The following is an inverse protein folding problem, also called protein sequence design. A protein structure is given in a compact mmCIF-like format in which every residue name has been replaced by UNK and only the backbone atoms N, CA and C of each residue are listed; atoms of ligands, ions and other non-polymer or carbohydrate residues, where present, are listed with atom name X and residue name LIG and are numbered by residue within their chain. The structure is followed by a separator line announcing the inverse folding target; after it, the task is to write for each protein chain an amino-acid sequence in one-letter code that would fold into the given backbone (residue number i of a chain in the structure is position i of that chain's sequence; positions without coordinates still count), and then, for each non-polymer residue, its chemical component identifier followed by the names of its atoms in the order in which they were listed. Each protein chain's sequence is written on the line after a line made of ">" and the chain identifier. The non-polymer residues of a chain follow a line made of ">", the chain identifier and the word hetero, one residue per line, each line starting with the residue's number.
data_IF_062107139712
#
_entry.id   IF_062107139712
#
_cell.length_a   1.000
_cell.length_b   1.000
_cell.length_c   1.000
_cell.angle_alpha   90.00
_cell.angle_beta   90.00
_cell.angle_gamma   90.00
#
_symmetry.space_group_name_H-M   'P 1'
#
loop_
_entity.id
_entity.type
_entity.pdbx_description
1 polymer ?
#
# COMPACT_ATOMS: atom_id res chain seq x y z
N UNK A 1 -61.00 -29.75 -14.56
CA UNK A 1 -60.15 -28.69 -13.87
C UNK A 1 -58.38 -29.50 -14.05
N UNK A 2 -57.52 -29.23 -15.08
CA UNK A 2 -56.24 -30.02 -14.65
C UNK A 2 -55.43 -28.15 -14.02
N UNK A 3 -54.80 -29.05 -12.92
CA UNK A 3 -53.46 -27.78 -12.00
C UNK A 3 -52.69 -28.26 -12.46
N UNK A 4 -52.11 -27.23 -13.07
CA UNK A 4 -50.35 -27.50 -13.77
C UNK A 4 -49.93 -26.96 -12.26
N UNK A 5 -49.29 -27.59 -11.93
CA UNK A 5 -48.24 -27.45 -10.57
C UNK A 5 -46.92 -26.69 -12.12
N UNK A 6 -46.95 -25.36 -11.81
CA UNK A 6 -45.22 -24.78 -11.85
C UNK A 6 -44.29 -25.16 -10.95
N UNK A 7 -43.36 -26.42 -11.51
CA UNK A 7 -42.40 -26.30 -10.92
C UNK A 7 -41.27 -25.44 -11.33
N UNK A 8 -41.02 -24.03 -10.26
CA UNK A 8 -39.82 -23.44 -10.28
C UNK A 8 -38.46 -23.98 -10.11
N UNK A 9 -37.64 -23.66 -10.95
CA UNK A 9 -36.01 -24.49 -10.74
C UNK A 9 -35.59 -23.02 -10.13
N UNK A 10 -34.86 -23.24 -8.99
CA UNK A 10 -33.85 -22.41 -8.85
C UNK A 10 -32.33 -22.86 -9.67
N UNK A 11 -31.80 -22.12 -10.64
CA UNK A 11 -30.60 -22.50 -10.84
C UNK A 11 -29.66 -21.68 -10.50
N UNK A 12 -29.07 -21.62 -9.13
CA UNK A 12 -27.55 -20.87 -9.12
C UNK A 12 -26.07 -21.44 -9.91
N UNK A 13 -26.04 -20.32 -11.01
CA UNK A 13 -24.88 -20.63 -11.30
C UNK A 13 -23.47 -19.77 -10.40
N UNK A 14 -22.57 -20.42 -10.23
CA UNK A 14 -21.30 -20.24 -9.33
C UNK A 14 -20.37 -19.71 -10.53
N UNK A 15 -19.47 -18.50 -10.61
CA UNK A 15 -19.10 -18.44 -11.13
C UNK A 15 -17.54 -18.60 -10.34
N UNK A 16 -16.85 -19.51 -10.96
CA UNK A 16 -15.37 -19.83 -10.69
C UNK A 16 -14.42 -18.74 -10.96
N UNK A 17 -14.50 -17.50 -9.73
CA UNK A 17 -13.24 -16.56 -10.73
C UNK A 17 -11.88 -16.89 -10.32
N UNK A 18 -10.54 -16.59 -11.17
CA UNK A 18 -9.15 -16.85 -11.32
C UNK A 18 -9.16 -15.19 -10.75
N UNK A 19 -8.80 -15.37 -9.18
CA UNK A 19 -8.50 -13.93 -9.11
C UNK A 19 -7.04 -12.71 -9.09
N UNK A 20 -6.26 -14.20 -9.48
CA UNK A 20 -4.89 -13.65 -9.67
C UNK A 20 -4.87 -13.49 -11.10
N UNK A 21 -5.76 -13.85 -12.17
CA UNK A 21 -5.48 -13.54 -13.32
C UNK A 21 -6.32 -12.13 -13.47
N UNK A 22 -7.47 -12.02 -12.68
CA UNK A 22 -8.21 -10.55 -13.10
C UNK A 22 -7.39 -10.09 -12.81
N UNK A 23 -6.84 -9.95 -11.42
CA UNK A 23 -5.77 -8.70 -11.32
C UNK A 23 -4.38 -8.56 -11.69
N UNK A 24 -4.21 -9.30 -12.58
CA UNK A 24 -3.29 -9.20 -13.67
C UNK A 24 -3.73 -8.46 -14.81
N UNK A 25 -4.78 -9.07 -15.58
CA UNK A 25 -5.44 -8.64 -16.41
C UNK A 25 -5.88 -6.94 -16.08
N UNK A 26 -6.95 -6.64 -14.98
CA UNK A 26 -7.13 -5.10 -14.58
C UNK A 26 -5.84 -3.67 -14.76
N UNK A 27 -4.83 -4.72 -14.11
CA UNK A 27 -3.40 -4.20 -13.94
C UNK A 27 -2.70 -3.81 -15.14
N UNK A 28 -2.80 -4.81 -16.19
CA UNK A 28 -2.28 -4.36 -17.44
C UNK A 28 -3.11 -3.70 -18.32
N UNK A 29 -4.42 -3.83 -18.16
CA UNK A 29 -5.68 -2.63 -19.02
C UNK A 29 -5.48 -1.93 -18.68
N UNK A 30 -5.33 -1.19 -17.14
CA UNK A 30 -5.02 0.31 -16.79
C UNK A 30 -3.71 0.69 -17.30
N UNK A 31 -2.79 0.28 -16.98
CA UNK A 31 -1.27 0.29 -17.63
C UNK A 31 -1.72 1.09 -18.95
N UNK A 32 -2.34 0.01 -20.12
CA UNK A 32 -2.22 0.38 -21.31
C UNK A 32 -3.11 1.67 -21.65
N UNK A 33 -4.00 1.76 -21.08
CA UNK A 33 -4.66 3.18 -21.52
C UNK A 33 -4.00 4.20 -20.44
N UNK A 34 -3.02 4.09 -19.77
CA UNK A 34 -2.55 4.95 -18.85
C UNK A 34 -1.24 5.14 -20.72
N UNK A 35 -0.88 4.73 -21.36
CA UNK A 35 -0.21 4.13 -22.23
C UNK A 35 1.56 4.20 -21.34
N UNK A 36 1.28 3.22 -20.69
CA UNK A 36 2.66 2.78 -19.99
C UNK A 36 2.75 1.10 -20.12
N UNK A 37 4.04 1.19 -20.69
CA UNK A 37 4.66 -0.12 -20.99
C UNK A 37 4.89 -0.99 -19.35
N UNK A 38 4.18 -2.22 -18.90
CA UNK A 38 5.10 -2.45 -18.01
C UNK A 38 4.81 -4.34 -18.13
N UNK A 39 5.79 -4.79 -17.13
CA UNK A 39 5.77 -5.99 -16.95
C UNK A 39 5.30 -6.79 -15.91
N UNK A 40 4.10 -7.31 -15.57
CA UNK A 40 3.36 -7.67 -14.59
C UNK A 40 3.72 -9.18 -14.25
N UNK A 41 4.90 -9.38 -13.07
CA UNK A 41 4.84 -10.96 -12.51
C UNK A 41 3.89 -10.90 -11.33
N UNK A 42 3.38 -12.31 -11.12
CA UNK A 42 2.36 -12.74 -9.95
C UNK A 42 2.90 -13.84 -9.23
N UNK A 43 3.05 -13.73 -7.78
CA UNK A 43 3.53 -14.65 -7.19
C UNK A 43 2.47 -14.91 -5.75
N UNK A 44 2.33 -15.93 -5.53
CA UNK A 44 1.22 -16.50 -4.48
C UNK A 44 1.94 -16.34 -3.23
N UNK A 45 1.61 -15.06 -2.02
CA UNK A 45 2.58 -15.81 -0.73
C UNK A 45 1.68 -17.07 -0.03
N UNK A 46 2.47 -16.64 1.34
CA UNK A 46 2.13 -17.58 2.31
C UNK A 46 0.73 -17.45 2.51
N UNK A 47 -0.34 -17.74 3.15
CA UNK A 47 -1.82 -17.52 3.27
C UNK A 47 -2.92 -16.99 2.46
N UNK A 48 -2.48 -17.32 1.34
CA UNK A 48 -2.87 -17.15 -0.50
C UNK A 48 -2.78 -15.79 -1.01
N UNK A 49 -1.51 -15.12 -0.13
CA UNK A 49 -1.30 -13.52 -0.28
C UNK A 49 -0.79 -13.34 -2.08
N UNK A 50 -1.70 -12.43 -2.60
CA UNK A 50 -1.44 -12.27 -3.50
C UNK A 50 -0.98 -10.86 -4.19
N UNK A 51 0.93 -11.44 -4.59
CA UNK A 51 1.75 -10.54 -4.85
C UNK A 51 1.71 -9.95 -6.64
N UNK A 52 1.71 -8.42 -6.88
CA UNK A 52 1.95 -8.73 -7.93
C UNK A 52 3.16 -7.38 -8.39
N UNK A 53 4.17 -8.23 -8.82
CA UNK A 53 5.74 -7.04 -8.97
C UNK A 53 5.46 -6.51 -10.59
N UNK A 54 5.85 -5.14 -10.23
CA UNK A 54 5.19 -4.58 -11.90
C UNK A 54 6.86 -3.65 -11.83
N UNK A 55 7.32 -4.10 -13.15
CA UNK A 55 8.40 -3.72 -13.78
C UNK A 55 8.61 -2.61 -15.05
N UNK A 56 8.60 -1.49 -14.78
CA UNK A 56 8.48 -0.59 -15.75
C UNK A 56 9.59 0.70 -16.20
N UNK A 57 10.01 1.21 -17.07
CA UNK A 57 10.73 2.50 -17.00
C UNK A 57 9.79 3.79 -16.40
N UNK A 58 8.50 3.64 -16.46
CA UNK A 58 7.62 4.48 -16.15
C UNK A 58 7.32 4.88 -14.28
N UNK A 59 8.25 3.84 -13.86
CA UNK A 59 7.87 3.87 -12.02
C UNK A 59 7.76 5.22 -11.78
N UNK A 60 8.14 6.15 -11.91
CA UNK A 60 7.76 7.64 -10.93
C UNK A 60 6.36 7.81 -11.17
N UNK A 61 5.79 7.56 -12.31
CA UNK A 61 4.51 7.62 -12.61
C UNK A 61 3.22 6.86 -11.92
N UNK A 62 4.06 5.64 -12.00
CA UNK A 62 3.29 4.84 -11.01
C UNK A 62 2.94 4.26 -9.93
N UNK A 63 4.31 4.93 -9.06
CA UNK A 63 4.73 5.16 -7.75
C UNK A 63 4.02 6.51 -7.53
N UNK A 64 4.12 7.36 -7.99
CA UNK A 64 3.62 8.87 -7.64
C UNK A 64 4.41 9.62 -6.11
N UNK A 65 4.04 10.86 -5.78
CA UNK A 65 4.45 11.39 -5.01
C UNK A 65 4.38 10.58 -3.45
N UNK A 66 5.77 9.83 -2.98
CA UNK A 66 5.16 9.40 -1.79
C UNK A 66 5.13 8.20 -1.74
N UNK A 67 5.09 7.61 -3.31
CA UNK A 67 3.93 6.50 -3.00
C UNK A 67 2.87 6.43 -3.09
N UNK A 68 1.84 7.37 -3.53
CA UNK A 68 0.78 7.81 -3.22
C UNK A 68 -0.24 7.47 -4.38
N UNK A 69 0.21 7.27 -5.61
CA UNK A 69 -0.41 6.44 -6.97
C UNK A 69 -0.22 5.13 -6.66
N UNK A 70 1.08 4.22 -6.14
CA UNK A 70 1.31 2.94 -6.38
C UNK A 70 0.01 2.51 -4.65
N UNK A 71 -0.07 3.33 -3.83
CA UNK A 71 -0.95 2.87 -2.48
C UNK A 71 -2.55 2.90 -3.62
N UNK A 72 -2.70 3.79 -4.60
CA UNK A 72 -4.46 3.69 -4.64
C UNK A 72 -4.14 2.59 -5.54
N UNK A 73 -3.39 1.96 -6.62
CA UNK A 73 -3.35 1.36 -7.18
C UNK A 73 -3.43 -0.14 -6.26
N UNK A 74 -2.81 -0.56 -5.32
CA UNK A 74 -3.05 -1.44 -4.44
C UNK A 74 -4.28 -1.48 -3.77
N UNK A 75 -4.84 0.08 -3.34
CA UNK A 75 -6.36 -0.22 -2.71
C UNK A 75 -7.19 -0.72 -3.70
N UNK A 76 -6.95 -0.24 -5.25
CA UNK A 76 -8.18 -0.27 -6.02
C UNK A 76 -7.85 -2.26 -6.18
N UNK A 77 -7.13 -2.60 -6.38
CA UNK A 77 -6.86 -4.00 -7.02
C UNK A 77 -7.27 -4.58 -5.88
N UNK A 78 -6.54 -4.72 -4.61
CA UNK A 78 -7.62 -5.26 -3.66
C UNK A 78 -8.92 -5.45 -2.99
N UNK A 79 -9.36 -3.76 -3.22
CA UNK A 79 -10.50 -3.74 -3.21
C UNK A 79 -11.71 -4.87 -4.10
N UNK A 80 -11.11 -4.77 -5.56
CA UNK A 80 -12.42 -5.53 -6.51
C UNK A 80 -11.48 -6.89 -6.35
N UNK A 81 -10.48 -7.53 -5.55
CA UNK A 81 -10.51 -9.13 -6.07
C UNK A 81 -11.53 -9.53 -4.35
N UNK A 82 -11.47 -8.29 -3.04
CA UNK A 82 -12.16 -9.12 -2.43
C UNK A 82 -13.59 -8.66 -2.33
N UNK A 83 -14.51 -8.34 -3.61
CA UNK A 83 -15.58 -8.40 -4.39
C UNK A 83 -16.12 -9.64 -4.42
N UNK A 84 -14.96 -10.63 -5.10
CA UNK A 84 -15.35 -12.23 -5.07
C UNK A 84 -15.04 -12.99 -4.26
N UNK A 85 -14.65 -13.08 -2.94
CA UNK A 85 -14.74 -14.07 -2.06
C UNK A 85 -15.55 -13.78 -0.73
N UNK A 86 -15.49 -14.96 -0.44
CA UNK A 86 -16.29 -14.47 1.25
C UNK A 86 -14.97 -14.49 2.18
N UNK A 87 -13.85 -14.83 2.74
CA UNK A 87 -12.51 -14.61 2.89
C UNK A 87 -11.58 -13.35 2.64
N UNK A 88 -11.32 -12.78 3.63
CA UNK A 88 -10.29 -11.42 2.92
C UNK A 88 -8.76 -11.91 2.98
N UNK A 89 -8.84 -11.43 0.96
CA UNK A 89 -7.54 -11.79 0.88
C UNK A 89 -6.41 -10.79 0.90
N UNK A 90 -5.40 -11.07 1.01
CA UNK A 90 -4.49 -9.68 1.14
C UNK A 90 -3.47 -9.85 -0.53
N UNK A 91 -3.77 -8.35 -0.73
CA UNK A 91 -3.70 -8.16 -2.24
C UNK A 91 -2.05 -7.22 -2.12
N UNK A 92 -0.86 -7.76 -2.18
CA UNK A 92 0.16 -6.50 -2.34
C UNK A 92 0.78 -6.10 -3.92
N UNK A 93 1.18 -5.08 -3.78
CA UNK A 93 1.57 -4.53 -5.32
C UNK A 93 2.89 -3.50 -5.10
N UNK A 94 3.82 -3.80 -5.68
CA UNK A 94 5.62 -3.12 -5.58
C UNK A 94 5.80 -3.19 -6.84
N UNK A 95 6.42 -1.82 -7.39
CA UNK A 95 6.44 -1.07 -8.63
C UNK A 95 8.17 -1.13 -8.17
N UNK A 96 8.79 -1.50 -9.32
CA UNK A 96 10.30 -1.40 -9.08
C UNK A 96 11.29 -1.49 -7.48
N UNK A 97 10.56 -2.61 -6.82
CA UNK A 97 11.28 -2.67 -5.21
C UNK A 97 11.40 -1.48 -4.65
N UNK A 98 10.02 -0.59 -4.61
CA UNK A 98 9.77 1.17 -4.73
C UNK A 98 9.90 0.82 -2.69
N UNK A 99 8.99 0.13 -2.14
CA UNK A 99 8.45 -0.05 -0.61
C UNK A 99 9.80 -0.64 -0.13
N UNK A 100 11.13 -1.36 -0.40
CA UNK A 100 12.08 -1.34 0.28
C UNK A 100 13.44 -0.04 0.04
N UNK A 101 12.73 0.29 -1.06
CA UNK A 101 13.61 1.53 -1.22
C UNK A 101 13.29 2.83 -0.30
N UNK A 102 11.82 2.68 -0.03
CA UNK A 102 10.97 4.12 0.93
C UNK A 102 11.40 3.96 1.99
N UNK A 103 11.80 2.67 2.31
CA UNK A 103 11.65 1.97 3.74
C UNK A 103 13.33 2.64 4.15
N UNK A 104 13.92 2.53 3.39
CA UNK A 104 15.67 2.42 3.75
C UNK A 104 15.50 4.17 3.44
N UNK A 105 15.06 4.68 2.86
CA UNK A 105 14.64 6.56 2.59
C UNK A 105 14.60 7.14 3.78
N UNK A 106 13.66 6.52 4.54
CA UNK A 106 12.93 6.84 5.60
C UNK A 106 14.04 6.63 7.09
N UNK A 107 14.68 5.61 6.94
CA UNK A 107 15.43 5.66 7.96
C UNK A 107 16.35 5.95 7.54
N UNK A 108 16.95 6.82 6.71
CA UNK A 108 18.28 7.37 6.81
C UNK A 108 17.52 8.88 7.29
N UNK A 109 16.42 9.45 6.27
CA UNK A 109 15.53 10.75 6.92
C UNK A 109 15.53 10.63 8.57
N UNK A 110 14.85 9.77 9.15
CA UNK A 110 14.84 9.90 10.52
C UNK A 110 15.92 9.96 11.59
N UNK A 111 16.91 9.47 10.77
CA UNK A 111 18.46 9.43 11.55
C UNK A 111 19.29 10.71 11.33
N UNK A 112 18.77 11.34 10.41
CA UNK A 112 19.40 12.45 10.19
C UNK A 112 18.95 13.59 10.72
N UNK A 113 17.44 13.58 10.98
CA UNK A 113 16.78 14.35 11.55
C UNK A 113 16.53 14.48 13.29
N UNK A 114 16.60 13.11 13.69
CA UNK A 114 16.81 13.08 15.00
C UNK A 114 18.26 13.80 15.55
N UNK A 115 19.69 13.42 14.40
CA UNK A 115 20.55 14.18 14.59
C UNK A 115 20.82 15.68 14.94
N UNK A 116 20.04 16.41 13.93
CA UNK A 116 19.44 17.58 13.89
C UNK A 116 18.66 18.04 14.98
N UNK A 117 18.13 17.70 15.72
CA UNK A 117 17.12 17.52 16.76
C UNK A 117 17.50 17.77 18.00
N UNK A 118 17.96 16.53 18.17
CA UNK A 118 19.63 16.78 19.28
C UNK A 118 20.39 17.21 19.30
N UNK A 119 20.66 18.11 18.55
CA UNK A 119 21.37 19.24 18.24
C UNK A 119 21.23 20.80 18.39
N UNK A 120 19.75 21.26 17.71
CA UNK A 120 19.43 22.46 17.82
C UNK A 120 18.79 22.38 19.01
N UNK A 121 17.48 21.27 19.56
CA UNK A 121 16.56 21.23 20.67
C UNK A 121 15.92 22.11 19.75
N UNK A 122 14.96 22.54 18.65
CA UNK A 122 14.08 22.50 18.41
C UNK A 122 13.41 21.36 17.47
N UNK A 123 12.23 21.38 17.44
CA UNK A 123 11.09 20.37 17.07
C UNK A 123 10.79 20.28 15.49
N UNK A 124 11.21 19.17 14.52
CA UNK A 124 10.91 19.28 13.28
C UNK A 124 9.70 18.29 12.92
N UNK A 125 9.02 19.19 12.03
CA UNK A 125 7.72 18.62 11.53
C UNK A 125 8.53 17.70 10.34
N UNK A 126 8.27 16.06 9.87
CA UNK A 126 7.77 15.64 9.10
C UNK A 126 7.03 16.10 8.08
N UNK A 127 7.12 15.62 6.84
CA UNK A 127 6.07 15.58 5.80
C UNK A 127 5.40 14.58 5.79
N UNK A 128 3.99 14.79 5.59
CA UNK A 128 2.51 13.63 5.94
C UNK A 128 2.99 12.49 4.73
N UNK A 129 2.63 11.48 5.56
CA UNK A 129 2.91 10.70 5.29
C UNK A 129 1.88 9.36 5.80
N UNK A 130 1.41 8.13 5.38
CA UNK A 130 0.80 7.08 5.90
C UNK A 130 1.67 6.25 7.15
N UNK A 131 0.48 5.40 7.49
CA UNK A 131 0.49 5.04 9.06
C UNK A 131 1.79 3.95 8.92
N UNK A 132 1.98 2.84 8.19
CA UNK A 132 3.25 2.35 7.87
C UNK A 132 4.58 2.89 7.66
N UNK A 133 4.78 4.24 7.16
CA UNK A 133 6.05 4.96 6.90
C UNK A 133 6.02 5.37 8.15
N UNK A 134 5.17 6.17 8.82
CA UNK A 134 5.56 6.90 10.72
C UNK A 134 5.77 5.91 10.74
N UNK A 135 5.50 4.52 11.64
CA UNK A 135 5.97 3.54 12.15
C UNK A 135 7.51 3.37 11.52
N UNK A 136 8.13 2.94 10.60
CA UNK A 136 8.72 2.86 10.01
C UNK A 136 10.35 3.34 11.02
N UNK A 137 9.41 5.16 10.99
CA UNK A 137 10.36 6.39 11.57
C UNK A 137 10.65 6.12 12.91
N UNK A 138 9.15 5.82 13.41
CA UNK A 138 9.28 5.80 15.03
C UNK A 138 9.67 4.85 15.74
N UNK A 139 9.43 3.29 14.99
CA UNK A 139 10.59 2.29 15.50
C UNK A 139 12.28 2.42 15.21
N UNK A 140 12.63 3.38 13.83
CA UNK A 140 13.62 3.72 14.37
C UNK A 140 14.59 4.24 15.33
N UNK A 141 13.83 4.97 15.47
CA UNK A 141 14.03 6.46 16.71
C UNK A 141 13.69 5.82 18.05
N UNK A 142 13.02 4.99 18.37
CA UNK A 142 12.55 4.20 19.98
C UNK A 142 13.13 4.03 20.62
N UNK A 143 14.73 4.14 20.25
CA UNK A 143 16.03 3.92 21.53
C UNK A 143 16.65 5.28 21.50
N UNK A 144 16.31 6.32 20.48
CA UNK A 144 17.14 7.47 20.95
C UNK A 144 17.14 7.74 21.73
N UNK A 145 18.26 8.30 22.55
CA UNK A 145 18.44 9.12 24.05
C UNK A 145 17.43 10.25 23.62
N UNK A 146 17.69 11.15 23.29
CA UNK A 146 17.86 12.38 23.02
C UNK A 146 16.39 13.08 22.15
N UNK A 147 15.78 12.39 21.33
CA UNK A 147 14.62 12.80 20.76
C UNK A 147 13.08 11.58 21.18
N UNK A 148 11.99 12.34 20.89
CA UNK A 148 11.09 11.87 21.10
C UNK A 148 10.21 11.96 19.86
N UNK A 149 9.07 10.58 19.46
CA UNK A 149 8.37 11.03 17.68
C UNK A 149 7.17 10.94 18.48
N UNK A 150 6.27 11.81 18.02
CA UNK A 150 4.78 11.79 18.08
C UNK A 150 4.23 11.74 16.42
N UNK A 151 3.06 11.34 16.49
CA UNK A 151 2.01 11.56 15.10
C UNK A 151 1.08 12.73 15.19
N UNK A 152 1.04 13.69 14.63
CA UNK A 152 0.06 14.94 14.44
C UNK A 152 -0.61 15.03 13.40
N UNK A 153 -1.86 15.83 13.42
CA UNK A 153 -2.37 15.87 11.93
C UNK A 153 -3.48 15.16 11.83
N UNK A 154 -4.63 15.17 11.17
CA UNK A 154 -5.83 14.40 10.26
C UNK A 154 -5.55 13.90 9.22
N UNK A 155 -6.26 12.60 8.96
CA UNK A 155 -6.09 11.62 7.74
C UNK A 155 -4.49 12.18 6.89
N UNK A 156 -5.04 12.73 5.32
CA UNK A 156 -4.03 12.95 4.77
C UNK A 156 -3.21 13.86 5.03
N UNK A 157 -3.51 14.66 6.20
CA UNK A 157 -2.06 15.40 6.92
C UNK A 157 -1.51 15.01 7.63
N UNK A 158 -1.57 13.77 8.33
CA UNK A 158 -1.07 13.37 8.91
C UNK A 158 0.17 13.27 9.07
N UNK A 159 1.14 13.30 10.10
CA UNK A 159 2.91 14.03 10.27
C UNK A 159 3.55 13.19 10.97
N UNK A 160 4.69 12.84 10.92
CA UNK A 160 5.39 12.58 12.47
C UNK A 160 6.48 13.84 12.59
N UNK A 161 6.58 14.41 14.23
CA UNK A 161 7.08 15.30 14.96
C UNK A 161 8.33 14.72 15.35
N UNK A 162 9.83 14.79 15.00
CA UNK A 162 10.56 14.01 16.15
C UNK A 162 11.32 15.52 16.64
N UNK A 163 10.90 15.16 17.90
CA UNK A 163 10.91 16.46 19.28
C UNK A 163 12.14 16.00 20.32
N UNK A 164 12.99 17.02 20.95
CA UNK A 164 13.35 16.78 21.87
C UNK A 164 12.95 16.14 22.90
N UNK A 165 13.70 15.31 23.64
CA UNK A 165 13.41 14.27 24.98
C UNK A 165 13.47 15.72 26.08
N UNK A 166 12.23 16.07 26.60
CA UNK A 166 12.40 16.40 27.81
C UNK A 166 13.12 15.51 29.08
N UNK A 167 14.32 16.64 29.81
CA UNK A 167 14.91 15.73 30.98
C UNK A 167 14.07 15.90 32.18
#
# INVERSE_FOLDING_TARGET
>A
GLFGFKKSVNVTATVDVDLVKLGKDTLETMFENMDVDASITVSEGEDKDIVYRIETDENPVLIGKNGKTLESIQFYIRNLLNIFTEERIIVLVDIGGYKAQRKKQLEILATKTAKEVARSKVPVKLDPMNAYERRIIHTKLAEWRDVNTRSEGEKQNRHLVIEPKKK
#
